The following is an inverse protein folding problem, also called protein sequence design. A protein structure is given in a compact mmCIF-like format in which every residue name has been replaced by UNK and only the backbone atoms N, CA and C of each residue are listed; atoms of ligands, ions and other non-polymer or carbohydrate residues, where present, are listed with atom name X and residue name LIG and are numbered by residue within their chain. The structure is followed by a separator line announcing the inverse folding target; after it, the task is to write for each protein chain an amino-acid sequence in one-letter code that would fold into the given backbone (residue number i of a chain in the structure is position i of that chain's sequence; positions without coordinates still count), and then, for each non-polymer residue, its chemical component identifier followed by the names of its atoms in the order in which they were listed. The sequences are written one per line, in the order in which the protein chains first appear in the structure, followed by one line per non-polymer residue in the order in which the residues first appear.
data_IF_465561565185
#
_entry.id   IF_465561565185
#
_cell.length_a   1.000
_cell.length_b   1.000
_cell.length_c   1.000
_cell.angle_alpha   90.00
_cell.angle_beta   90.00
_cell.angle_gamma   90.00
#
_symmetry.space_group_name_H-M   'P 1'
#
loop_
_entity.id
_entity.type
_entity.pdbx_description
1 polymer ?
#
# COMPACT_ATOMS: atom_id res chain seq x y z
N UNK A 1 5.87 -43.35 -37.26
CA UNK A 1 4.93 -43.85 -36.22
C UNK A 1 5.50 -42.81 -35.19
N UNK A 2 4.98 -41.53 -34.73
CA UNK A 2 4.87 -40.83 -33.80
C UNK A 2 4.28 -41.50 -32.29
N UNK A 3 5.20 -41.79 -31.20
CA UNK A 3 4.99 -41.93 -30.18
C UNK A 3 3.87 -40.40 -29.98
N UNK A 4 2.95 -40.95 -29.18
CA UNK A 4 2.25 -39.94 -28.35
C UNK A 4 2.95 -39.55 -26.94
N UNK A 5 3.24 -37.98 -26.82
CA UNK A 5 3.74 -37.30 -25.48
C UNK A 5 2.62 -37.80 -24.50
N UNK A 6 3.08 -38.34 -23.62
CA UNK A 6 2.24 -38.83 -22.14
C UNK A 6 1.46 -37.20 -21.91
N UNK A 7 0.25 -36.80 -21.64
CA UNK A 7 -0.12 -36.17 -20.98
C UNK A 7 0.21 -36.55 -19.57
N UNK A 8 1.17 -35.61 -19.08
CA UNK A 8 1.36 -35.53 -17.03
C UNK A 8 -0.31 -34.85 -16.48
N UNK A 9 -1.04 -35.94 -15.77
CA UNK A 9 -1.69 -34.81 -14.82
C UNK A 9 -1.08 -34.14 -14.47
N UNK A 10 -2.03 -32.52 -13.97
CA UNK A 10 -1.07 -32.25 -13.14
C UNK A 10 -1.55 -32.68 -11.62
N UNK A 11 -0.59 -33.10 -11.00
CA UNK A 11 -0.32 -33.78 -9.57
C UNK A 11 -1.76 -33.06 -8.57
N UNK A 12 -1.95 -32.03 -8.82
CA UNK A 12 -3.47 -31.13 -8.43
C UNK A 12 -4.69 -31.57 -8.11
N UNK A 13 -4.78 -33.17 -9.32
CA UNK A 13 -6.33 -33.52 -9.64
C UNK A 13 -6.63 -34.99 -9.03
N UNK A 14 -5.88 -35.28 -8.11
CA UNK A 14 -5.81 -36.22 -7.51
C UNK A 14 -6.95 -36.46 -6.45
N UNK A 15 -7.96 -37.17 -6.68
CA UNK A 15 -9.06 -36.95 -5.35
C UNK A 15 -8.76 -37.19 -4.00
N UNK A 16 -8.52 -35.91 -3.51
CA UNK A 16 -7.84 -36.04 -2.01
C UNK A 16 -9.39 -36.34 -1.02
N UNK A 17 -9.33 -37.32 -0.73
CA UNK A 17 -10.43 -38.07 0.22
C UNK A 17 -10.57 -37.46 1.65
N UNK A 18 -11.12 -36.21 1.40
CA UNK A 18 -11.10 -35.99 2.99
C UNK A 18 -13.09 -36.10 3.55
N UNK A 19 -12.80 -36.71 4.85
CA UNK A 19 -13.90 -36.76 5.62
C UNK A 19 -14.46 -35.70 5.81
N UNK A 20 -16.10 -35.57 5.69
CA UNK A 20 -16.80 -34.85 5.87
C UNK A 20 -16.25 -33.92 7.15
N UNK A 21 -15.91 -34.33 8.06
CA UNK A 21 -15.24 -33.46 9.36
C UNK A 21 -14.47 -33.16 9.58
N UNK A 22 -13.01 -33.61 8.28
CA UNK A 22 -12.12 -32.66 8.26
C UNK A 22 -12.19 -31.70 7.37
N UNK A 23 -13.06 -31.74 6.46
CA UNK A 23 -13.80 -30.53 5.56
C UNK A 23 -14.27 -29.25 6.06
N UNK A 24 -14.66 -29.80 7.48
CA UNK A 24 -15.66 -28.94 8.49
C UNK A 24 -14.23 -27.88 9.23
N UNK A 25 -13.01 -28.93 9.50
CA UNK A 25 -12.18 -28.31 10.33
C UNK A 25 -11.40 -27.43 9.59
N UNK A 26 -10.74 -28.07 8.40
CA UNK A 26 -10.13 -27.22 7.66
C UNK A 26 -10.90 -26.26 7.00
N UNK A 27 -11.95 -25.61 6.65
CA UNK A 27 -12.93 -24.37 7.02
C UNK A 27 -12.40 -23.70 7.97
N UNK A 28 -13.05 -24.29 9.06
CA UNK A 28 -13.26 -23.43 10.11
C UNK A 28 -11.73 -22.85 10.28
N UNK A 29 -10.86 -23.57 10.56
CA UNK A 29 -9.50 -22.97 10.85
C UNK A 29 -8.95 -21.79 9.50
N UNK A 30 -9.38 -22.39 8.16
CA UNK A 30 -9.07 -21.09 7.10
C UNK A 30 -9.91 -20.01 7.45
N UNK A 31 -10.82 -19.99 7.81
CA UNK A 31 -11.94 -18.60 8.07
C UNK A 31 -11.63 -18.15 9.71
N UNK A 32 -11.12 -18.96 10.86
CA UNK A 32 -10.18 -18.13 11.84
C UNK A 32 -9.09 -17.51 11.26
N UNK A 33 -8.06 -18.15 10.32
CA UNK A 33 -7.02 -17.45 9.75
C UNK A 33 -7.17 -16.61 9.57
N UNK A 34 -8.13 -16.36 8.21
CA UNK A 34 -8.43 -14.85 7.33
C UNK A 34 -9.33 -13.79 8.44
N UNK A 35 -10.08 -14.21 9.43
CA UNK A 35 -10.55 -13.22 10.72
C UNK A 35 -9.24 -12.63 11.00
N UNK A 36 -7.99 -13.11 11.70
CA UNK A 36 -6.62 -12.57 12.36
C UNK A 36 -6.96 -11.52 11.47
N UNK A 37 -6.26 -11.13 10.40
CA UNK A 37 -5.91 -10.41 9.00
C UNK A 37 -7.32 -9.44 8.86
N UNK A 38 -8.50 -10.06 9.01
CA UNK A 38 -9.48 -9.21 9.30
C UNK A 38 -9.30 -8.26 9.93
N UNK A 39 -8.91 -8.19 11.41
CA UNK A 39 -8.77 -7.38 12.71
C UNK A 39 -7.62 -6.87 12.51
N UNK A 40 -6.47 -7.01 12.08
CA UNK A 40 -5.17 -6.05 12.32
C UNK A 40 -5.40 -4.95 11.02
N UNK A 41 -6.24 -5.50 10.04
CA UNK A 41 -6.85 -4.04 9.33
C UNK A 41 -7.24 -3.39 9.94
N UNK A 42 -8.73 -3.94 10.65
CA UNK A 42 -9.10 -2.62 11.33
C UNK A 42 -8.41 -1.89 12.44
N UNK A 43 -7.79 -2.43 12.88
CA UNK A 43 -6.76 -1.68 13.94
C UNK A 43 -6.14 -0.25 13.05
N UNK A 44 -5.75 -1.32 11.96
CA UNK A 44 -4.60 0.22 10.87
C UNK A 44 -5.99 1.18 10.32
N UNK A 45 -6.89 0.52 9.93
CA UNK A 45 -8.25 1.64 9.98
C UNK A 45 -8.46 2.49 10.79
N UNK A 46 -9.03 1.79 12.13
CA UNK A 46 -9.34 2.67 13.10
C UNK A 46 -7.69 3.53 12.98
N UNK A 47 -6.51 3.79 13.51
CA UNK A 47 -5.50 4.64 13.44
C UNK A 47 -5.48 5.72 12.81
N UNK A 48 -5.70 5.15 11.23
CA UNK A 48 -6.12 5.99 10.17
C UNK A 48 -7.35 7.10 10.48
N UNK A 49 -8.25 6.64 10.75
CA UNK A 49 -9.37 7.29 11.08
C UNK A 49 -9.06 8.39 12.23
N UNK A 50 -8.21 8.09 13.33
CA UNK A 50 -8.09 8.85 14.42
C UNK A 50 -7.28 9.96 13.95
N UNK A 51 -6.00 9.62 13.17
CA UNK A 51 -5.38 10.46 12.70
C UNK A 51 -6.18 11.56 11.51
N UNK A 52 -7.10 10.84 10.82
CA UNK A 52 -7.94 12.02 9.86
C UNK A 52 -8.82 13.28 10.78
N UNK A 53 -8.91 12.50 11.97
CA UNK A 53 -10.19 13.34 12.24
C UNK A 53 -9.28 14.29 13.36
N UNK A 54 -8.61 13.81 14.00
CA UNK A 54 -7.19 15.11 14.27
C UNK A 54 -7.14 15.95 13.57
N UNK A 55 -6.36 15.08 12.03
CA UNK A 55 -5.98 16.34 11.34
C UNK A 55 -7.63 17.60 11.03
N UNK A 56 -8.63 17.08 10.90
CA UNK A 56 -9.64 17.99 10.42
C UNK A 56 -10.03 19.05 12.11
N UNK A 57 -9.47 18.50 12.92
CA UNK A 57 -9.73 19.42 14.39
C UNK A 57 -8.52 20.59 14.35
N UNK A 58 -7.40 20.08 14.36
CA UNK A 58 -6.04 20.65 14.99
C UNK A 58 -5.37 21.18 13.33
N UNK A 59 -5.68 21.26 12.22
CA UNK A 59 -5.44 21.70 11.02
C UNK A 59 -6.35 21.96 9.91
N UNK A 60 -5.84 22.96 9.53
CA UNK A 60 -6.90 23.76 8.21
C UNK A 60 -7.17 22.63 6.90
N UNK A 61 -6.49 21.77 7.28
CA UNK A 61 -6.33 20.91 5.94
C UNK A 61 -6.30 19.46 6.27
N UNK A 62 -7.46 17.96 5.65
CA UNK A 62 -6.77 16.84 5.97
C UNK A 62 -6.19 16.29 4.47
N UNK A 63 -4.79 16.03 5.47
CA UNK A 63 -3.97 14.89 4.66
C UNK A 63 -5.01 14.02 3.88
N UNK A 64 -5.90 13.61 3.95
CA UNK A 64 -6.24 12.00 3.83
C UNK A 64 -7.79 12.13 2.69
N UNK A 65 -7.50 12.09 1.91
CA UNK A 65 -8.71 11.70 0.80
C UNK A 65 -10.10 10.45 0.96
N UNK A 66 -9.46 9.52 0.83
CA UNK A 66 -10.09 8.22 0.85
C UNK A 66 -9.41 6.81 1.76
N UNK A 67 -10.12 6.09 2.40
CA UNK A 67 -9.02 5.08 3.09
C UNK A 67 -9.87 3.97 2.67
N UNK A 68 -9.62 2.80 1.67
CA UNK A 68 -9.62 1.69 1.44
C UNK A 68 -9.01 0.56 1.84
N UNK A 69 -10.04 -0.87 2.12
CA UNK A 69 -9.23 -1.78 2.58
C UNK A 69 -9.79 -3.19 2.08
N UNK A 70 -8.91 -4.43 2.26
CA UNK A 70 -9.75 -5.72 2.14
C UNK A 70 -8.75 -7.05 2.37
N UNK A 71 -9.05 -7.58 2.73
CA UNK A 71 -8.65 -8.74 2.83
C UNK A 71 -8.79 -9.84 1.94
N UNK A 72 -7.70 -10.39 1.17
CA UNK A 72 -7.46 -11.18 -0.05
C UNK A 72 -8.51 -12.18 0.34
N UNK A 73 -9.38 -12.56 -0.88
CA UNK A 73 -9.99 -14.02 -1.03
C UNK A 73 -9.43 -15.47 -0.96
N UNK A 74 -9.95 -15.77 -0.55
CA UNK A 74 -9.44 -17.11 -0.33
C UNK A 74 -9.11 -18.18 -1.81
N UNK A 75 -9.71 -17.58 -3.22
CA UNK A 75 -9.12 -18.15 -4.27
C UNK A 75 -7.78 -17.81 -4.87
N UNK A 76 -7.65 -16.61 -4.83
CA UNK A 76 -6.78 -15.65 -4.72
C UNK A 76 -5.25 -15.58 -3.71
N UNK A 77 -5.62 -16.00 -2.49
CA UNK A 77 -4.54 -16.67 -1.40
C UNK A 77 -4.07 -18.06 -2.24
N UNK A 78 -4.90 -18.94 -2.60
CA UNK A 78 -4.42 -20.16 -2.78
C UNK A 78 -3.44 -20.20 -3.99
N UNK A 79 -3.89 -19.17 -4.57
CA UNK A 79 -3.50 -18.94 -6.11
C UNK A 79 -1.91 -18.51 -5.70
N UNK A 80 -1.57 -17.77 -4.80
CA UNK A 80 -0.50 -17.20 -3.97
C UNK A 80 0.64 -18.30 -3.92
N UNK A 81 -0.09 -18.70 -3.01
CA UNK A 81 0.65 -19.83 -2.04
C UNK A 81 1.11 -20.71 -3.44
N UNK A 82 0.40 -21.54 -4.22
CA UNK A 82 0.55 -22.20 -5.36
C UNK A 82 1.88 -21.24 -6.20
N UNK A 83 1.48 -20.34 -6.62
CA UNK A 83 2.53 -19.57 -7.58
C UNK A 83 4.14 -19.25 -6.86
N UNK A 84 3.62 -19.28 -5.84
CA UNK A 84 5.53 -19.05 -4.53
C UNK A 84 5.91 -20.40 -4.50
N UNK A 85 5.14 -21.10 -4.89
CA UNK A 85 5.88 -22.79 -4.38
C UNK A 85 5.94 -22.61 -2.55
N UNK A 86 4.90 -21.95 -1.95
CA UNK A 86 4.69 -22.07 -0.14
C UNK A 86 4.27 -23.20 0.46
N UNK A 87 4.84 -23.96 1.29
CA UNK A 87 3.94 -24.97 2.23
C UNK A 87 2.67 -24.34 2.27
N UNK A 88 1.57 -25.74 2.26
CA UNK A 88 0.40 -25.05 2.67
C UNK A 88 -0.12 -25.28 4.07
N UNK A 89 0.55 -24.69 4.63
CA UNK A 89 0.36 -24.63 6.17
C UNK A 89 0.51 -22.97 6.22
N UNK A 90 -0.50 -22.90 7.70
CA UNK A 90 -0.47 -21.34 8.08
C UNK A 90 0.56 -20.81 8.89
N UNK A 91 1.33 -21.26 9.50
CA UNK A 91 2.73 -20.89 9.70
C UNK A 91 3.68 -19.94 8.71
N UNK A 92 4.12 -21.22 7.37
CA UNK A 92 4.57 -20.74 6.44
C UNK A 92 3.99 -19.83 5.05
N UNK A 93 2.20 -19.51 5.47
CA UNK A 93 1.75 -18.40 5.04
C UNK A 93 1.95 -17.27 5.56
N UNK A 94 1.98 -17.25 6.13
CA UNK A 94 2.02 -15.67 7.65
C UNK A 94 3.90 -15.40 7.52
N UNK A 95 4.84 -16.17 7.04
CA UNK A 95 5.75 -16.17 7.00
C UNK A 95 6.07 -15.22 5.42
N UNK A 96 5.28 -15.71 4.45
CA UNK A 96 5.76 -15.37 3.58
C UNK A 96 4.74 -15.10 2.28
N UNK A 97 3.99 -14.63 2.74
CA UNK A 97 2.89 -13.78 2.44
C UNK A 97 1.66 -12.51 3.42
N UNK A 98 2.80 -11.55 3.22
CA UNK A 98 2.71 -10.14 4.07
C UNK A 98 1.17 -9.22 3.32
N UNK A 99 0.78 -9.68 2.00
CA UNK A 99 -0.46 -8.79 1.42
C UNK A 99 -1.65 -9.16 2.13
N UNK A 100 -2.02 -10.03 2.93
CA UNK A 100 -3.61 -10.74 3.38
C UNK A 100 -4.21 -9.45 3.43
N UNK A 101 -3.84 -9.03 4.56
CA UNK A 101 -4.56 -7.98 5.06
C UNK A 101 -3.77 -7.16 4.11
N UNK A 102 -4.54 -5.71 3.23
CA UNK A 102 -4.58 -4.57 2.73
C UNK A 102 -5.19 -3.38 3.22
N UNK A 103 -4.12 -2.38 3.68
CA UNK A 103 -5.03 -0.88 3.44
C UNK A 103 -4.77 -0.48 2.27
N UNK A 104 -5.13 0.61 1.36
CA UNK A 104 -5.03 1.84 0.80
C UNK A 104 -5.03 3.55 1.66
N UNK A 105 -4.07 3.79 1.08
CA UNK A 105 -4.73 5.40 1.76
C UNK A 105 -4.51 6.41 0.77
N UNK A 106 -5.70 7.24 0.43
CA UNK A 106 -5.46 7.86 -0.69
C UNK A 106 -5.45 9.48 0.10
N UNK A 107 -4.15 9.85 -0.60
CA UNK A 107 -3.44 11.22 0.34
C UNK A 107 -3.93 12.23 -1.05
N UNK A 108 -4.01 13.64 -0.79
CA UNK A 108 -3.85 14.17 -1.39
C UNK A 108 -2.86 15.14 -2.24
N UNK A 109 -1.73 14.49 -1.49
CA UNK A 109 -0.03 15.15 -1.93
C UNK A 109 0.90 13.75 -1.48
N UNK A 110 2.04 14.44 -2.47
CA UNK A 110 3.05 13.02 -2.08
C UNK A 110 3.33 13.30 -0.41
N UNK A 111 3.85 14.25 -0.46
CA UNK A 111 4.38 15.27 0.88
C UNK A 111 3.32 14.40 2.44
N UNK A 112 2.50 14.14 1.65
CA UNK A 112 1.28 14.17 2.64
C UNK A 112 0.75 12.33 2.68
N UNK A 113 1.44 11.51 1.68
CA UNK A 113 1.99 10.18 1.76
C UNK A 113 2.99 9.81 2.86
N UNK A 114 3.99 10.40 2.76
CA UNK A 114 5.00 10.42 3.96
C UNK A 114 5.04 10.98 4.98
N UNK A 115 4.00 12.05 5.54
CA UNK A 115 3.68 12.54 6.32
C UNK A 115 2.88 11.43 7.30
N UNK A 116 1.93 10.86 6.69
CA UNK A 116 1.30 9.42 7.47
C UNK A 116 1.96 8.67 7.39
N UNK A 117 2.59 7.76 6.73
CA UNK A 117 3.59 6.35 7.05
C UNK A 117 4.26 7.32 8.01
N UNK A 118 4.87 8.53 7.95
CA UNK A 118 6.12 8.42 9.21
C UNK A 118 4.56 8.69 11.53
N UNK A 119 3.81 9.29 10.84
CA UNK A 119 2.29 9.50 11.87
C UNK A 119 2.31 7.89 12.34
N UNK A 120 1.92 7.04 11.23
CA UNK A 120 1.27 5.48 11.52
C UNK A 120 2.85 4.46 12.19
N UNK A 121 3.97 5.39 11.67
CA UNK A 121 5.00 4.13 12.27
C UNK A 121 5.67 4.45 13.17
N UNK A 122 5.50 5.61 14.10
CA UNK A 122 5.85 6.21 15.04
C UNK A 122 5.13 5.80 16.14
N UNK A 123 3.98 5.28 15.85
CA UNK A 123 3.13 4.60 16.99
C UNK A 123 3.82 3.54 17.64
N UNK A 124 3.59 3.15 19.39
CA UNK A 124 4.69 2.10 20.09
C UNK A 124 4.08 1.09 19.79
N UNK A 125 3.22 0.50 19.36
CA UNK A 125 2.36 -0.46 19.01
C UNK A 125 2.82 -1.14 17.55
N UNK A 126 3.36 -0.31 16.50
CA UNK A 126 3.83 -0.55 15.12
C UNK A 126 4.76 -0.73 15.14
N UNK A 127 4.69 -2.37 14.25
CA UNK A 127 6.28 -2.69 13.72
C UNK A 127 6.12 -2.29 12.40
N UNK A 128 7.72 -1.48 11.75
CA UNK A 128 7.76 -1.58 10.37
C UNK A 128 8.44 -2.75 9.82
N UNK A 129 7.91 -3.63 8.96
CA UNK A 129 8.98 -4.41 8.66
C UNK A 129 9.28 -4.58 7.15
N UNK A 130 8.90 -3.95 6.67
CA UNK A 130 9.40 -3.23 5.32
C UNK A 130 8.94 -2.22 4.25
N UNK A 131 10.06 -1.48 3.98
CA UNK A 131 9.01 -0.39 2.53
C UNK A 131 9.46 -1.32 1.23
N UNK A 132 8.52 -0.27 0.35
CA UNK A 132 8.78 -0.02 -0.86
C UNK A 132 8.82 1.19 -1.75
N UNK A 133 9.59 1.94 -1.66
CA UNK A 133 9.32 3.33 -1.99
C UNK A 133 8.73 3.04 -3.90
N UNK A 134 8.02 3.38 -4.31
CA UNK A 134 8.09 3.32 -5.72
C UNK A 134 7.56 4.61 -6.03
N UNK A 135 7.12 6.06 -5.07
CA UNK A 135 7.31 7.06 -5.59
C UNK A 135 8.24 7.16 -5.49
N UNK A 136 9.94 7.17 -4.66
CA UNK A 136 11.40 7.55 -5.24
C UNK A 136 11.66 6.55 -6.29
N UNK A 137 11.49 5.61 -6.42
CA UNK A 137 11.58 4.18 -7.30
C UNK A 137 10.53 4.02 -8.15
N UNK A 138 10.10 4.91 -9.18
CA UNK A 138 9.23 3.96 -10.30
C UNK A 138 9.04 2.77 -11.05
N UNK A 139 8.18 1.93 -10.94
CA UNK A 139 8.29 0.91 -11.60
C UNK A 139 8.24 1.29 -13.42
N UNK A 140 9.02 0.61 -14.10
CA UNK A 140 9.06 0.77 -15.31
C UNK A 140 8.41 1.01 -16.16
N UNK A 141 6.48 0.57 -15.65
CA UNK A 141 5.61 1.00 -16.29
C UNK A 141 5.21 2.19 -16.00
N UNK A 142 5.52 2.64 -15.08
CA UNK A 142 5.29 4.34 -14.62
C UNK A 142 4.23 3.94 -13.35
N UNK A 143 4.11 2.87 -12.67
CA UNK A 143 3.40 2.72 -11.11
C UNK A 143 4.16 2.76 -10.09
N UNK A 144 3.45 4.05 -9.50
CA UNK A 144 3.77 4.68 -8.14
C UNK A 144 3.43 4.16 -7.48
N UNK A 145 3.59 3.97 -5.79
CA UNK A 145 2.78 4.23 -4.72
C UNK A 145 4.07 3.91 -3.82
N UNK A 146 4.06 4.46 -2.10
CA UNK A 146 4.35 3.83 -0.98
C UNK A 146 3.91 3.02 -0.12
N UNK A 147 4.48 1.23 -0.37
CA UNK A 147 4.38 0.30 0.18
C UNK A 147 4.89 -0.15 1.43
N UNK A 148 4.10 0.30 2.45
CA UNK A 148 4.68 -0.13 4.00
C UNK A 148 3.83 -1.85 4.49
N UNK A 149 4.75 -2.46 4.80
CA UNK A 149 4.69 -3.68 5.58
C UNK A 149 4.67 -3.46 6.90
N UNK A 150 3.33 -3.36 7.55
CA UNK A 150 3.79 -3.19 9.18
C UNK A 150 3.35 -4.45 10.27
N UNK A 151 3.74 -4.62 11.08
CA UNK A 151 3.32 -5.54 12.31
C UNK A 151 2.39 -4.53 13.30
N UNK A 152 0.86 -5.32 13.20
CA UNK A 152 0.11 -5.01 14.39
C UNK A 152 -0.42 -5.53 15.02
N UNK A 153 -0.33 -5.81 16.42
CA UNK A 153 -1.04 -6.50 17.76
C UNK A 153 -2.53 -6.42 17.65
N UNK A 154 -3.06 -8.06 17.76
CA UNK A 154 -4.26 -7.96 18.03
C UNK A 154 -4.80 -8.81 18.89
N UNK A 155 -5.54 -8.14 19.97
CA UNK A 155 -6.14 -9.18 21.24
C UNK A 155 -7.32 -9.78 20.86
N UNK A 156 -7.07 -11.10 20.76
CA UNK A 156 -8.16 -11.78 20.48
C UNK A 156 -8.14 -12.67 22.09
N UNK A 157 -9.44 -13.14 22.41
CA UNK A 157 -9.93 -14.13 23.93
C UNK A 157 -8.67 -15.34 24.00
N UNK A 158 -8.39 -15.78 23.14
CA UNK A 158 -6.67 -16.70 22.92
C UNK A 158 -5.77 -16.52 23.02
N UNK A 159 -5.73 -14.66 23.20
CA UNK A 159 -4.29 -13.68 23.44
C UNK A 159 -3.99 -12.85 22.18
N UNK A 160 -2.56 -12.32 22.25
CA UNK A 160 -1.80 -11.36 21.58
C UNK A 160 -1.67 -12.67 20.08
N UNK A 161 -2.18 -11.69 19.02
CA UNK A 161 -1.33 -12.56 18.16
C UNK A 161 -0.69 -10.75 17.28
N UNK A 162 0.79 -10.77 16.81
CA UNK A 162 0.91 -9.92 15.65
C UNK A 162 0.60 -9.99 14.31
N UNK A 163 0.28 -9.06 13.63
CA UNK A 163 -0.80 -9.61 12.23
C UNK A 163 0.33 -8.60 11.31
N UNK A 164 0.43 -8.77 10.09
CA UNK A 164 1.09 -8.17 9.16
C UNK A 164 -0.11 -7.69 8.70
N UNK A 165 0.00 -6.64 7.90
CA UNK A 165 -0.70 -5.80 7.02
C UNK A 165 -0.11 -4.82 6.00
N UNK A 166 -0.29 -4.91 4.50
CA UNK A 166 0.11 -3.86 3.57
C UNK A 166 -0.02 -2.62 3.57
N UNK A 167 0.19 -1.54 3.76
CA UNK A 167 -0.87 -0.40 3.61
C UNK A 167 -0.06 0.30 2.93
N UNK A 168 -0.69 0.80 1.95
CA UNK A 168 -0.12 1.64 0.47
C UNK A 168 -0.48 2.88 0.51
N UNK A 169 0.23 4.23 0.46
CA UNK A 169 0.14 5.60 0.49
C UNK A 169 0.24 5.94 -0.78
N UNK A 170 -0.55 6.81 -1.61
CA UNK A 170 -1.20 7.05 -3.00
C UNK A 170 -1.72 8.31 -2.80
N UNK A 171 -1.57 9.54 -3.69
CA UNK A 171 -1.49 10.62 -4.02
C UNK A 171 -2.81 10.01 -4.83
N UNK A 172 -3.79 10.84 -5.23
CA UNK A 172 -5.39 10.74 -5.86
C UNK A 172 -5.39 10.15 -7.32
N UNK A 173 -4.38 10.93 -7.79
CA UNK A 173 -3.49 10.29 -9.71
C UNK A 173 -3.30 9.36 -9.43
N UNK A 174 -2.10 8.85 -8.87
CA UNK A 174 -1.30 7.42 -8.31
C UNK A 174 -2.68 6.25 -8.27
N UNK A 175 -3.48 6.65 -7.68
CA UNK A 175 -4.54 5.53 -7.44
C UNK A 175 -5.71 5.04 -8.50
N UNK A 176 -6.00 6.72 -8.97
CA UNK A 176 -6.60 6.70 -10.56
C UNK A 176 -6.07 5.53 -11.47
N UNK A 177 -4.71 6.09 -11.94
CA UNK A 177 -3.89 5.28 -12.68
C UNK A 177 -3.51 4.03 -12.29
N UNK A 178 -3.32 3.32 -11.20
CA UNK A 178 -3.19 2.28 -11.00
C UNK A 178 -4.49 1.80 -11.13
N UNK A 179 -5.51 2.24 -10.67
CA UNK A 179 -6.88 1.17 -10.79
C UNK A 179 -7.02 1.40 -12.22
N UNK A 180 -6.58 1.93 -13.37
CA UNK A 180 -6.94 1.81 -14.79
C UNK A 180 -6.36 0.83 -15.47
N UNK A 181 -4.82 0.50 -15.01
CA UNK A 181 -3.72 -0.15 -15.18
C UNK A 181 -4.30 -1.62 -15.37
N UNK A 182 -4.33 -1.76 -13.56
CA UNK A 182 -5.12 -3.01 -12.94
C UNK A 182 -6.34 -3.77 -13.76
N UNK A 183 -7.34 -2.95 -14.68
CA UNK A 183 -8.34 -3.49 -15.50
C UNK A 183 -8.06 -3.65 -16.00
N UNK A 184 -7.13 -2.83 -17.12
CA UNK A 184 -6.33 -3.23 -18.59
C UNK A 184 -5.75 -4.64 -18.27
N UNK A 185 -4.88 -5.10 -17.31
CA UNK A 185 -4.25 -5.71 -17.42
C UNK A 185 -4.85 -7.29 -16.79
N UNK A 186 -6.11 -7.03 -16.68
CA UNK A 186 -7.13 -8.14 -16.10
C UNK A 186 -7.83 -8.43 -17.70
N UNK A 187 -8.23 -7.41 -18.40
CA UNK A 187 -9.30 -7.90 -19.38
C UNK A 187 -8.13 -8.54 -20.20
N UNK A 188 -6.83 -8.14 -20.86
CA UNK A 188 -5.88 -8.76 -21.73
C UNK A 188 -5.05 -10.20 -21.00
N UNK A 189 -5.50 -10.31 -20.15
CA UNK A 189 -4.94 -11.72 -19.43
C UNK A 189 -3.47 -11.26 -19.47
N UNK A 190 -2.84 -10.37 -18.74
CA UNK A 190 -1.56 -9.93 -18.64
C UNK A 190 -0.97 -9.97 -19.92
N UNK A 191 -1.59 -9.73 -21.03
CA UNK A 191 -0.92 -9.77 -22.35
C UNK A 191 -1.09 -8.17 -23.20
N UNK A 192 -0.65 -7.06 -22.68
CA UNK A 192 -1.39 -5.86 -22.94
C UNK A 192 -0.48 -5.45 -24.12
N UNK A 193 -1.08 -5.49 -25.40
CA UNK A 193 -0.30 -4.29 -26.50
C UNK A 193 0.79 -3.92 -26.40
N UNK A 194 2.00 -3.19 -26.77
CA UNK A 194 3.03 -2.32 -26.29
C UNK A 194 2.70 -0.67 -26.36
N UNK A 195 1.75 -0.23 -27.35
CA UNK A 195 1.58 0.82 -27.23
C UNK A 195 0.75 1.21 -26.38
N UNK A 196 -0.28 0.23 -25.70
CA UNK A 196 -0.89 0.51 -24.59
C UNK A 196 0.07 0.70 -23.30
N UNK A 197 0.99 -0.06 -23.03
CA UNK A 197 1.73 0.08 -21.72
C UNK A 197 2.68 1.26 -22.06
N UNK A 198 3.24 1.96 -23.27
CA UNK A 198 3.77 3.35 -23.68
C UNK A 198 2.55 3.99 -23.46
N UNK A 199 1.54 4.10 -23.62
CA UNK A 199 0.38 5.05 -23.08
C UNK A 199 -0.06 5.42 -21.94
N UNK A 200 0.31 4.27 -21.66
CA UNK A 200 -0.03 4.08 -19.40
C UNK A 200 0.80 4.81 -18.57
N UNK A 201 2.39 4.96 -19.30
CA UNK A 201 3.34 4.94 -18.88
C UNK A 201 2.95 6.61 -18.99
N UNK A 202 3.24 7.28 -20.22
CA UNK A 202 3.11 8.68 -20.41
C UNK A 202 2.12 8.96 -19.49
N UNK A 203 0.78 8.71 -19.37
CA UNK A 203 -0.19 9.14 -18.66
C UNK A 203 0.59 9.28 -17.15
N UNK A 204 0.76 8.39 -16.43
CA UNK A 204 2.13 7.72 -15.02
C UNK A 204 2.77 9.03 -15.19
N UNK A 205 3.13 9.55 -16.06
CA UNK A 205 4.43 10.63 -16.07
C UNK A 205 3.36 12.21 -15.48
N UNK A 206 2.30 12.51 -16.84
CA UNK A 206 1.77 13.28 -17.21
C UNK A 206 1.12 13.80 -15.65
N UNK A 207 0.49 12.42 -14.92
CA UNK A 207 -0.06 12.26 -13.56
C UNK A 207 0.74 12.93 -12.59
N UNK A 208 2.35 12.58 -12.45
CA UNK A 208 2.90 12.85 -11.28
C UNK A 208 3.83 14.42 -11.88
N UNK A 209 2.96 15.10 -12.97
CA UNK A 209 3.56 16.14 -13.40
C UNK A 209 2.40 16.92 -12.49
N UNK A 210 0.90 16.98 -12.91
CA UNK A 210 0.28 17.09 -12.30
C UNK A 210 0.32 17.51 -10.52
N UNK A 211 0.17 16.07 -9.82
CA UNK A 211 0.42 16.05 -8.69
C UNK A 211 1.49 16.85 -7.81
N UNK A 212 2.89 17.07 -8.89
CA UNK A 212 3.80 17.92 -8.10
C UNK A 212 3.38 19.52 -8.50
N UNK A 213 2.85 19.91 -9.55
CA UNK A 213 2.23 21.35 -9.74
C UNK A 213 1.31 21.81 -9.17
N UNK A 214 0.14 20.69 -8.38
CA UNK A 214 -1.17 21.06 -7.48
C UNK A 214 0.00 21.38 -6.08
N UNK A 215 0.54 20.76 -5.86
CA UNK A 215 1.31 20.38 -4.69
C UNK A 215 1.98 21.95 -4.18
N UNK A 216 2.62 22.49 -5.28
CA UNK A 216 3.31 23.66 -5.14
C UNK A 216 2.10 24.73 -5.42
N UNK A 217 1.50 24.66 -5.78
CA UNK A 217 0.18 25.43 -5.89
C UNK A 217 -0.79 25.89 -4.34
N UNK A 218 -0.44 24.60 -3.44
CA UNK A 218 -1.37 24.34 -2.97
C UNK A 218 -0.48 25.03 -1.27
N UNK A 219 0.78 24.80 -1.56
CA UNK A 219 1.66 25.71 -0.78
C UNK A 219 2.11 27.00 -0.61
N UNK A 220 1.89 27.81 -1.97
CA UNK A 220 1.56 29.01 -2.08
C UNK A 220 0.63 29.71 -1.59
N UNK A 221 -0.48 29.38 -1.95
CA UNK A 221 -1.68 29.72 -1.29
C UNK A 221 -1.48 29.36 0.07
N UNK A 222 -1.04 28.66 0.61
CA UNK A 222 -0.89 28.31 1.91
C UNK A 222 0.09 29.57 2.84
N UNK A 223 1.32 29.67 2.21
CA UNK A 223 2.24 30.60 2.45
C UNK A 223 1.87 31.55 2.19
N UNK A 224 1.06 32.20 1.17
CA UNK A 224 0.37 33.78 0.88
C UNK A 224 -0.38 34.22 2.11
N UNK A 225 -0.56 32.82 2.72
CA UNK A 225 -1.96 33.35 4.26
C UNK A 225 -1.65 33.93 5.37
N UNK A 226 -0.57 33.43 5.72
CA UNK A 226 0.26 33.98 6.78
C UNK A 226 0.89 35.44 6.57
N UNK A 227 0.93 36.11 5.44
CA UNK A 227 1.29 37.60 5.66
C UNK A 227 0.17 38.52 5.50
N UNK A 228 -1.02 37.81 5.29
CA UNK A 228 -2.14 39.12 5.49
C UNK A 228 -2.68 39.78 6.87
N UNK A 229 -1.90 39.13 7.75
CA UNK A 229 -2.72 38.85 9.43
C UNK A 229 -1.85 39.31 10.58
N UNK A 230 -1.27 41.11 9.68
CA UNK A 230 -0.41 42.20 10.83
C UNK A 230 -0.23 43.27 10.11
N UNK A 231 -0.79 43.99 10.70
CA UNK A 231 -0.83 45.62 10.05
C UNK A 231 0.73 46.01 10.57
N UNK A 232 1.54 47.10 9.56
CA UNK A 232 2.57 48.36 9.94
C UNK A 232 3.82 47.95 9.88
N UNK A 233 4.22 48.18 8.82
CA UNK A 233 5.13 48.83 8.17
C UNK A 233 6.41 48.80 8.66
N UNK A 234 7.31 48.94 7.81
CA UNK A 234 9.32 49.37 7.66
C UNK A 234 9.91 48.51 8.20
N UNK A 235 11.10 47.98 7.61
CA UNK A 235 11.79 48.13 6.05
C UNK A 235 13.13 47.47 6.41
N UNK A 236 13.36 48.04 4.41
CA UNK A 236 15.16 47.70 4.40
C UNK A 236 15.90 46.19 4.57
N UNK A 237 16.29 45.73 3.43
CA UNK A 237 17.89 45.24 3.07
C UNK A 237 17.78 43.79 3.78
N UNK A 238 18.08 43.00 2.83
CA UNK A 238 18.84 42.06 2.26
C UNK A 238 19.12 40.92 1.47
N UNK A 239 19.61 40.58 0.41
CA UNK A 239 20.16 39.74 -0.63
C UNK A 239 20.39 38.44 -0.06
N UNK A 240 20.15 37.32 0.46
CA UNK A 240 21.00 36.43 0.94
C UNK A 240 20.43 34.60 0.45
N UNK A 241 21.21 34.15 0.27
CA UNK A 241 21.20 32.58 -0.46
C UNK A 241 19.63 32.07 -0.25
N UNK A 242 19.67 31.74 -1.45
CA UNK A 242 18.01 30.29 -1.40
C UNK A 242 18.66 29.20 -0.39
N UNK A 243 17.70 28.54 0.00
CA UNK A 243 18.07 27.17 0.91
C UNK A 243 18.03 26.37 -0.18
N UNK A 244 18.87 25.60 -0.60
CA UNK A 244 18.67 24.32 -1.23
C UNK A 244 18.13 23.31 -0.72
N UNK A 245 17.10 22.97 -1.34
CA UNK A 245 16.00 21.37 -0.94
C UNK A 245 17.12 20.68 0.01
N UNK A 246 16.59 20.57 1.33
CA UNK A 246 17.20 19.74 2.56
C UNK A 246 17.07 18.35 1.91
N UNK A 247 17.59 17.48 1.80
CA UNK A 247 17.71 15.78 1.49
C UNK A 247 16.58 15.41 2.49
N UNK A 248 15.82 15.01 1.85
CA UNK A 248 14.92 13.89 3.12
C UNK A 248 15.86 13.20 3.97
N UNK A 249 15.13 13.03 5.44
CA UNK A 249 15.45 12.13 6.46
C UNK A 249 15.76 10.74 6.31
N UNK A 250 17.20 10.37 6.09
CA UNK A 250 18.06 9.06 5.63
C UNK A 250 17.09 8.03 6.95
N UNK A 251 16.43 7.42 5.23
CA UNK A 251 15.34 5.95 6.23
C UNK A 251 16.37 5.11 6.91
N UNK A 252 16.18 5.51 8.67
CA UNK A 252 17.28 4.49 9.66
C UNK A 252 16.07 3.77 9.72
N UNK A 253 16.61 2.25 9.13
CA UNK A 253 16.13 1.04 10.15
C UNK A 253 15.04 0.53 9.55
N UNK A 254 15.19 -0.04 7.91
CA UNK A 254 14.71 -1.11 7.64
C UNK A 254 15.39 -1.50 6.08
N UNK A 255 15.71 -2.68 6.40
CA UNK A 255 16.61 -3.26 5.04
C UNK A 255 15.97 -2.65 3.95
N UNK A 256 16.40 -1.80 3.01
CA UNK A 256 15.77 -2.06 1.42
C UNK A 256 16.96 -3.26 1.08
N UNK A 257 15.86 -4.20 0.16
CA UNK A 257 16.77 -5.01 -0.62
C UNK A 257 15.65 -4.80 -1.97
N UNK A 258 16.36 -4.72 -3.37
CA UNK A 258 16.38 -5.27 -4.68
C UNK A 258 15.52 -6.54 -4.88
N UNK A 259 14.15 -5.78 -5.52
CA UNK A 259 13.28 -6.69 -5.98
C UNK A 259 14.25 -6.82 -7.48
#
# INVERSE_FOLDING_TARGET
MATPRSAAADSDDLPVLLSPSELRTARDEFQQFLMEYRFGMQEIETKIAILRDEFLQLHDYNPIEHVSSRVKSPDSLVDKIRRREISQDFASVREHITDIAGVRITCSFVTDAYRLFDLLAAQDDITVLHVKDYIAEPKANGYKSLHAILQVPVFLSTGRIDVPVEVQFRTIAMDFWASLEHKIYYKYDRRVPAELLDDLKDAADTAAELDTRMERLHREIRGSGEIRGSGEVRGAVEESDAPRPARPPILRHAPVLDA
#
